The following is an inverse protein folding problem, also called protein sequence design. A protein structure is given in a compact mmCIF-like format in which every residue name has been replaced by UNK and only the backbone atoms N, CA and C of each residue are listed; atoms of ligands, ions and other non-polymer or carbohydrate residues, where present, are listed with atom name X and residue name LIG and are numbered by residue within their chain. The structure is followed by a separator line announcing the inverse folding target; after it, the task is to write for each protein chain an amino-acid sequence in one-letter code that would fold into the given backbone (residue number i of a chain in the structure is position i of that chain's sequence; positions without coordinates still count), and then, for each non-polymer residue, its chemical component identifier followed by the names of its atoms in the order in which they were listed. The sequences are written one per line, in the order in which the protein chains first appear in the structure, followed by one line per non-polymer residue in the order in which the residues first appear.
data_IF_533637755795
#
_entry.id   IF_533637755795
#
_cell.length_a   1.000
_cell.length_b   1.000
_cell.length_c   1.000
_cell.angle_alpha   90.00
_cell.angle_beta   90.00
_cell.angle_gamma   90.00
#
_symmetry.space_group_name_H-M   'P 1'
#
loop_
_entity.id
_entity.type
_entity.pdbx_description
1 polymer ?
#
# COMPACT_ATOMS: atom_id res chain seq x y z
N UNK A 1 -18.77 -8.18 -9.66
CA UNK A 1 -17.40 -7.66 -9.84
C UNK A 1 -17.33 -6.80 -8.56
N UNK A 2 -17.95 -6.42 -7.67
CA UNK A 2 -17.70 -5.85 -6.34
C UNK A 2 -17.02 -6.66 -5.22
N UNK A 3 -17.34 -8.29 -5.43
CA UNK A 3 -16.81 -9.43 -4.41
C UNK A 3 -14.97 -9.11 -5.02
N UNK A 4 -14.73 -9.62 -5.75
CA UNK A 4 -13.18 -9.49 -6.20
C UNK A 4 -12.23 -7.92 -5.82
N UNK A 5 -13.07 -6.85 -6.45
CA UNK A 5 -12.55 -5.52 -6.17
C UNK A 5 -12.29 -5.54 -4.16
N UNK A 6 -13.75 -5.97 -3.66
CA UNK A 6 -13.43 -5.89 -2.06
C UNK A 6 -12.53 -6.40 -1.73
N UNK A 7 -11.81 -7.72 -2.11
CA UNK A 7 -11.18 -8.91 -1.68
C UNK A 7 -9.42 -8.25 -1.65
N UNK A 8 -9.47 -7.60 -3.49
CA UNK A 8 -8.40 -6.73 -3.66
C UNK A 8 -7.64 -5.53 -2.53
N UNK A 9 -8.82 -4.92 -2.24
CA UNK A 9 -8.92 -3.65 -1.62
C UNK A 9 -7.97 -4.06 -0.08
N UNK A 10 -9.47 -5.23 0.26
CA UNK A 10 -8.58 -5.88 1.57
C UNK A 10 -7.11 -6.57 1.65
N UNK A 11 -6.86 -7.32 0.41
CA UNK A 11 -5.12 -7.71 0.55
C UNK A 11 -4.18 -6.68 0.63
N UNK A 12 -4.43 -5.18 -0.20
CA UNK A 12 -3.37 -4.31 0.01
C UNK A 12 -3.51 -3.85 0.99
N UNK A 13 -4.94 -3.34 1.43
CA UNK A 13 -5.03 -2.30 3.28
C UNK A 13 -4.00 -3.42 4.22
N UNK A 14 -3.69 -4.87 3.89
CA UNK A 14 -3.12 -5.42 4.85
C UNK A 14 -2.03 -5.58 5.08
N UNK A 15 -1.37 -5.60 3.68
CA UNK A 15 -0.01 -5.48 3.37
C UNK A 15 0.27 -3.46 3.76
N UNK A 16 -0.20 -2.64 3.16
CA UNK A 16 -0.40 -1.65 4.16
C UNK A 16 0.01 -1.08 5.27
N UNK A 17 -0.88 -2.33 6.06
CA UNK A 17 -1.41 -2.04 7.44
C UNK A 17 -0.34 -2.82 8.27
N UNK A 18 0.48 -3.66 7.74
CA UNK A 18 1.68 -4.08 8.00
C UNK A 18 2.78 -2.87 8.06
N UNK A 19 3.21 -2.65 6.86
CA UNK A 19 4.36 -1.68 6.87
C UNK A 19 3.90 -0.03 7.40
N UNK A 20 2.66 0.36 8.01
CA UNK A 20 2.38 1.28 8.78
C UNK A 20 2.64 1.04 9.90
N UNK A 21 2.49 -0.14 10.17
CA UNK A 21 2.59 -0.52 11.49
C UNK A 21 4.43 -0.89 11.56
N UNK A 22 4.66 -0.85 10.92
CA UNK A 22 6.49 -0.94 11.02
C UNK A 22 7.06 0.37 10.94
N UNK A 23 6.29 1.30 10.47
CA UNK A 23 6.76 2.76 10.35
C UNK A 23 6.82 3.85 11.94
N UNK A 24 5.57 2.94 12.61
CA UNK A 24 5.30 3.92 13.81
C UNK A 24 5.95 3.64 15.08
N UNK A 25 6.15 1.80 14.50
CA UNK A 25 7.56 1.36 15.82
C UNK A 25 8.72 2.07 15.23
N UNK A 26 9.26 2.87 14.39
CA UNK A 26 10.35 3.03 13.84
C UNK A 26 10.42 4.72 14.41
N UNK A 27 9.06 5.50 13.72
CA UNK A 27 8.55 6.45 14.60
C UNK A 27 8.67 6.85 16.17
N UNK A 28 7.92 5.63 16.89
CA UNK A 28 7.83 5.36 18.36
C UNK A 28 9.76 5.40 19.11
N UNK A 29 10.61 4.44 18.09
CA UNK A 29 11.74 4.27 18.22
C UNK A 29 12.62 5.94 18.17
N UNK A 30 12.71 6.76 17.29
CA UNK A 30 12.69 7.63 17.50
C UNK A 30 12.42 9.34 18.20
N UNK A 31 11.07 8.75 18.74
CA UNK A 31 10.65 9.91 19.51
C UNK A 31 11.43 10.85 20.23
N UNK A 32 12.54 10.76 21.02
CA UNK A 32 13.35 11.31 21.70
C UNK A 32 13.70 13.08 20.59
N UNK A 33 13.79 12.55 18.89
CA UNK A 33 13.70 13.78 18.29
C UNK A 33 12.70 13.92 17.59
N UNK A 34 11.41 14.71 17.61
CA UNK A 34 10.22 14.45 17.12
C UNK A 34 10.67 15.40 15.74
N UNK A 35 11.74 15.92 15.23
CA UNK A 35 12.00 15.95 13.45
C UNK A 35 12.54 14.80 12.71
N UNK A 36 13.49 14.22 13.82
CA UNK A 36 13.89 12.92 13.12
C UNK A 36 12.53 11.76 12.96
N UNK A 37 11.82 11.50 13.96
CA UNK A 37 10.88 10.47 13.87
C UNK A 37 10.04 11.02 12.95
N UNK A 38 9.46 12.51 12.59
CA UNK A 38 8.98 12.66 11.27
C UNK A 38 9.01 12.20 9.79
N UNK A 39 10.58 12.49 9.87
CA UNK A 39 11.85 12.38 9.06
C UNK A 39 11.34 10.60 8.65
N UNK A 40 11.83 9.75 9.59
CA UNK A 40 11.63 8.47 9.43
C UNK A 40 10.17 7.79 9.02
N UNK A 41 8.65 8.31 9.72
CA UNK A 41 7.80 8.35 8.95
C UNK A 41 7.64 8.70 7.74
N UNK A 42 7.89 10.43 6.92
CA UNK A 42 7.65 10.27 5.58
C UNK A 42 9.05 9.51 4.98
N UNK A 43 10.02 9.17 5.11
CA UNK A 43 11.05 8.08 4.16
C UNK A 43 9.94 6.69 4.19
N UNK A 44 9.74 5.96 5.51
CA UNK A 44 9.22 4.34 5.21
C UNK A 44 7.72 4.87 4.34
N UNK A 45 6.89 6.16 4.43
CA UNK A 45 6.10 5.96 3.72
C UNK A 45 6.00 5.73 1.85
N UNK A 46 7.47 6.86 2.03
CA UNK A 46 7.73 7.13 0.34
C UNK A 46 8.07 5.60 0.14
N UNK A 47 9.05 5.09 0.63
CA UNK A 47 9.59 3.36 0.75
C UNK A 47 8.11 2.94 -0.21
N UNK A 48 7.17 2.71 0.90
CA UNK A 48 5.78 1.75 0.46
C UNK A 48 5.34 2.30 -0.36
N UNK A 49 5.43 3.79 -0.81
CA UNK A 49 4.64 4.10 -1.93
C UNK A 49 4.69 3.61 -3.17
N UNK A 50 6.41 3.45 -3.12
CA UNK A 50 7.45 3.24 -4.32
C UNK A 50 7.17 2.04 -5.05
N UNK A 51 7.24 0.87 -3.44
CA UNK A 51 6.91 -0.43 -3.72
C UNK A 51 5.31 -0.52 -3.96
N UNK A 52 4.58 -0.29 -3.91
CA UNK A 52 3.13 -0.28 -4.37
C UNK A 52 2.73 0.15 -6.05
N UNK A 53 3.72 1.42 -6.03
CA UNK A 53 3.42 1.79 -7.38
C UNK A 53 4.29 0.68 -8.06
N UNK A 54 5.76 0.36 -7.99
CA UNK A 54 6.44 -0.24 -8.51
C UNK A 54 5.96 -1.91 -9.08
N UNK A 55 4.81 -2.22 -7.58
CA UNK A 55 4.15 -3.83 -7.69
C UNK A 55 2.91 -3.80 -8.76
N UNK A 56 2.49 -2.54 -8.31
CA UNK A 56 1.12 -1.96 -9.27
C UNK A 56 1.29 -2.07 -11.04
N UNK A 57 2.30 -1.43 -11.26
CA UNK A 57 2.96 -0.93 -12.90
C UNK A 57 3.28 -2.48 -13.23
N UNK A 58 4.00 -3.37 -12.23
CA UNK A 58 4.26 -4.49 -12.90
C UNK A 58 2.99 -5.92 -12.56
N UNK A 59 2.04 -5.66 -12.04
CA UNK A 59 0.82 -6.23 -11.87
C UNK A 59 0.41 -7.39 -12.69
N UNK A 60 0.48 -6.88 -13.88
CA UNK A 60 0.17 -8.10 -14.88
C UNK A 60 1.24 -8.94 -16.02
N UNK A 61 2.37 -8.99 -15.42
CA UNK A 61 3.04 -9.99 -15.66
C UNK A 61 2.96 -11.10 -14.71
N UNK A 62 2.23 -11.17 -13.90
CA UNK A 62 1.88 -12.29 -12.64
C UNK A 62 1.30 -13.38 -13.75
N UNK A 63 1.66 -14.67 -13.95
CA UNK A 63 1.39 -15.61 -14.77
C UNK A 63 0.12 -16.43 -13.71
N UNK A 64 0.17 -16.89 -12.78
CA UNK A 64 -0.59 -17.66 -12.20
C UNK A 64 -1.44 -16.82 -11.09
N UNK A 65 -2.57 -16.34 -11.54
CA UNK A 65 -3.79 -15.89 -10.73
C UNK A 65 -4.57 -16.89 -9.63
N UNK A 66 -3.79 -18.14 -9.62
CA UNK A 66 -4.12 -19.34 -8.48
C UNK A 66 -3.70 -18.95 -7.47
N UNK A 67 -2.55 -18.15 -7.45
CA UNK A 67 -1.80 -18.26 -6.25
C UNK A 67 -2.31 -16.79 -5.87
N UNK A 68 -2.89 -16.30 -6.07
CA UNK A 68 -3.42 -14.75 -5.87
C UNK A 68 -3.63 -14.77 -4.54
N UNK A 69 -4.05 -13.98 -3.64
CA UNK A 69 -5.10 -14.03 -2.69
C UNK A 69 -6.05 -13.93 -2.65
N UNK A 70 -6.62 -12.83 -3.72
CA UNK A 70 -7.83 -12.22 -4.10
C UNK A 70 -8.51 -13.72 -4.43
N UNK A 71 -7.48 -15.18 -5.36
CA UNK A 71 -8.12 -15.84 -5.78
C UNK A 71 -8.28 -17.02 -4.41
N UNK A 72 -7.55 -17.61 -3.66
CA UNK A 72 -7.66 -18.08 -2.68
C UNK A 72 -9.09 -17.96 -1.56
N UNK A 73 -9.06 -16.18 -1.84
CA UNK A 73 -10.03 -16.26 -0.59
C UNK A 73 -11.83 -16.02 -1.55
N UNK A 74 -11.84 -16.35 -2.77
CA UNK A 74 -13.16 -16.64 -3.86
C UNK A 74 -13.42 -17.95 -3.15
N UNK A 75 -14.45 -18.23 -2.73
CA UNK A 75 -15.05 -19.46 -2.93
C UNK A 75 -15.23 -20.11 -3.73
N UNK A 76 -15.59 -21.64 -3.93
CA UNK A 76 -15.27 -21.94 -5.65
C UNK A 76 -16.64 -21.89 -6.13
N UNK A 77 -17.80 -21.47 -5.96
CA UNK A 77 -19.00 -21.16 -6.49
C UNK A 77 -18.71 -20.12 -7.30
N UNK A 78 -18.06 -18.93 -6.84
CA UNK A 78 -17.67 -17.32 -7.33
C UNK A 78 -16.83 -17.77 -7.81
N UNK A 79 -15.75 -18.50 -8.22
CA UNK A 79 -14.94 -18.61 -9.02
C UNK A 79 -14.92 -18.40 -10.78
N UNK A 80 -15.07 -17.57 -11.35
CA UNK A 80 -15.24 -17.28 -12.78
C UNK A 80 -14.56 -18.28 -13.49
N UNK A 81 -14.44 -18.60 -14.77
CA UNK A 81 -13.95 -19.20 -15.87
C UNK A 81 -12.11 -18.14 -15.90
N UNK A 82 -10.99 -19.08 -15.89
CA UNK A 82 -9.82 -18.35 -15.65
C UNK A 82 -9.24 -17.62 -16.64
N UNK A 83 -9.48 -17.52 -17.99
CA UNK A 83 -9.58 -16.40 -18.98
C UNK A 83 -10.38 -15.13 -18.66
N UNK A 84 -11.53 -15.13 -18.18
CA UNK A 84 -12.08 -14.16 -17.54
C UNK A 84 -11.68 -13.39 -15.79
N UNK A 85 -11.19 -14.47 -15.65
CA UNK A 85 -10.86 -14.04 -14.12
C UNK A 85 -9.37 -13.55 -13.98
N UNK A 86 -8.31 -13.69 -14.78
CA UNK A 86 -7.55 -12.86 -14.76
C UNK A 86 -7.43 -11.62 -15.13
N UNK A 87 -8.02 -10.88 -16.17
CA UNK A 87 -7.67 -9.49 -16.50
C UNK A 87 -8.92 -9.11 -15.14
N UNK A 88 -10.08 -9.55 -14.64
CA UNK A 88 -10.97 -8.55 -13.64
C UNK A 88 -9.55 -8.63 -12.39
N UNK A 89 -9.10 -9.55 -11.75
CA UNK A 89 -8.20 -9.63 -11.18
C UNK A 89 -7.03 -8.85 -11.54
N UNK A 90 -6.21 -8.60 -11.74
CA UNK A 90 -5.14 -7.85 -12.68
C UNK A 90 -5.37 -6.31 -12.78
N UNK A 91 -6.86 -6.05 -13.07
CA UNK A 91 -7.20 -4.70 -12.92
C UNK A 91 -7.37 -4.36 -12.02
N UNK A 92 -8.17 -5.12 -10.96
CA UNK A 92 -8.72 -4.70 -9.61
C UNK A 92 -7.39 -4.52 -8.41
N UNK A 93 -6.58 -4.98 -8.98
CA UNK A 93 -5.42 -5.17 -8.15
C UNK A 93 -4.59 -4.18 -8.12
N UNK A 94 -4.73 -3.97 -9.56
CA UNK A 94 -3.70 -2.97 -10.18
C UNK A 94 -3.88 -1.31 -9.65
N UNK A 95 -5.61 -1.46 -10.15
CA UNK A 95 -6.34 -0.10 -9.30
C UNK A 95 -5.90 0.33 -7.79
N UNK A 96 -6.23 -0.87 -6.95
CA UNK A 96 -5.75 -0.45 -5.53
C UNK A 96 -4.61 -0.02 -5.52
N UNK A 97 -3.52 -0.71 -6.43
CA UNK A 97 -2.29 -0.84 -6.22
C UNK A 97 -1.70 0.77 -6.00
N UNK A 98 -1.99 1.11 -6.90
CA UNK A 98 -2.39 2.90 -7.94
C UNK A 98 -2.87 3.74 -6.96
N UNK A 99 -3.62 3.43 -6.67
CA UNK A 99 -4.57 4.53 -5.46
C UNK A 99 -4.04 4.49 -4.25
N UNK A 100 -4.03 3.69 -3.55
CA UNK A 100 -2.67 3.37 -2.40
C UNK A 100 -1.59 3.93 -2.12
N UNK A 101 -0.75 3.78 -3.46
CA UNK A 101 0.72 4.33 -3.91
C UNK A 101 0.35 5.75 -3.38
N UNK A 102 -0.77 6.67 -4.13
CA UNK A 102 -0.72 7.67 -4.10
C UNK A 102 -1.62 8.44 -2.86
N UNK A 103 -2.18 7.69 -2.35
CA UNK A 103 -2.42 8.32 -1.07
C UNK A 103 -0.91 8.15 0.32
N UNK A 104 -0.28 6.88 0.04
CA UNK A 104 0.79 6.86 1.06
C UNK A 104 1.78 8.17 0.31
N UNK A 105 2.36 8.29 -0.67
CA UNK A 105 2.93 9.65 -1.18
C UNK A 105 2.21 10.49 -0.73
N UNK A 106 1.00 11.66 -0.91
CA UNK A 106 0.65 12.40 0.45
C UNK A 106 0.77 12.40 1.61
N UNK A 107 0.37 11.33 2.30
CA UNK A 107 0.80 11.00 3.69
C UNK A 107 2.49 11.30 3.92
N UNK A 108 3.79 10.90 2.67
CA UNK A 108 4.93 11.13 3.01
C UNK A 108 5.31 12.81 2.59
N UNK A 109 4.28 13.28 1.80
CA UNK A 109 4.97 14.59 1.63
C UNK A 109 4.10 15.57 3.06
N UNK A 110 2.91 15.05 3.57
CA UNK A 110 2.31 15.55 4.78
C UNK A 110 3.42 15.97 6.08
N UNK A 111 4.02 14.74 6.42
CA UNK A 111 5.10 14.01 7.29
C UNK A 111 6.24 14.90 6.77
N UNK A 112 6.69 15.31 5.82
CA UNK A 112 7.61 15.63 5.79
C UNK A 112 7.80 17.39 5.65
N UNK A 113 6.53 17.48 5.44
CA UNK A 113 6.45 19.11 5.71
C UNK A 113 5.82 19.72 7.23
N UNK A 114 5.45 18.90 7.99
CA UNK A 114 5.33 18.37 9.24
C UNK A 114 6.95 18.85 9.89
N UNK A 115 7.84 17.73 9.58
CA UNK A 115 9.31 17.86 9.68
C UNK A 115 10.00 19.12 9.75
N UNK A 116 9.40 19.89 8.43
CA UNK A 116 10.33 20.83 8.02
C UNK A 116 10.01 22.45 8.99
N UNK A 117 8.86 22.09 9.26
CA UNK A 117 7.44 23.37 10.08
C UNK A 117 8.20 23.42 11.71
N UNK A 118 8.07 21.84 11.85
CA UNK A 118 8.53 21.95 13.48
C UNK A 118 9.65 22.82 13.79
N UNK A 119 11.03 22.62 13.36
CA UNK A 119 12.15 22.96 13.60
C UNK A 119 11.97 24.78 13.51
N UNK A 120 11.39 25.30 12.56
CA UNK A 120 11.03 26.58 12.47
C UNK A 120 10.16 27.56 13.54
N UNK A 121 8.84 26.40 13.60
CA UNK A 121 7.97 26.75 15.16
C UNK A 121 8.78 27.06 16.91
N UNK A 122 9.89 25.74 16.78
CA UNK A 122 10.36 25.69 17.89
C UNK A 122 11.38 26.29 18.27
N UNK A 123 11.97 27.33 17.46
CA UNK A 123 13.16 28.53 17.54
C UNK A 123 12.33 29.55 18.11
#
# INVERSE_FOLDING_TARGET
MDRISKLARLSVLRAGGFGCLAILMVMMGTAHDPALSMKCGAGGMLVISAIMLFTGQNYHKRKRIEETEVWIMLTEAERPPLRIARPLIINAMRGELLEKSAWAAMIAITLLAVSVTLPVLLR
#
